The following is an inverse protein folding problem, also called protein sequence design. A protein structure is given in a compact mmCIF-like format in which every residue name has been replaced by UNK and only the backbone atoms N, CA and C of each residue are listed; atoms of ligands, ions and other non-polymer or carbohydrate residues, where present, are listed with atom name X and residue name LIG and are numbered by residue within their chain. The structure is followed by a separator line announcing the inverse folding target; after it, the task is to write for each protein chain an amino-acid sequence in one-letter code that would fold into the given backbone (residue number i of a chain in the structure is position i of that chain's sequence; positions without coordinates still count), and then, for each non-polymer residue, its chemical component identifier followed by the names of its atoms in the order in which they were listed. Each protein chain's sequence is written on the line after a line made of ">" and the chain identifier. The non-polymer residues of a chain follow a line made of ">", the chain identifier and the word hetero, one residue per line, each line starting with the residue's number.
data_IF_159373552212
#
_entry.id   IF_159373552212
#
_cell.length_a   1.000
_cell.length_b   1.000
_cell.length_c   1.000
_cell.angle_alpha   90.00
_cell.angle_beta   90.00
_cell.angle_gamma   90.00
#
_symmetry.space_group_name_H-M   'P 1'
#
loop_
_entity.id
_entity.type
_entity.pdbx_description
1 polymer ?
#
# COMPACT_ATOMS: atom_id res chain seq x y z
N UNK A 1 -49.71 -33.21 5.49
CA UNK A 1 -49.45 -32.39 4.13
C UNK A 1 -49.23 -30.94 5.20
N UNK A 2 -50.26 -30.20 5.75
CA UNK A 2 -49.45 -28.87 6.36
C UNK A 2 -48.93 -28.54 6.96
N UNK A 3 -48.49 -29.09 7.84
CA UNK A 3 -47.07 -28.98 8.37
C UNK A 3 -46.12 -29.17 7.86
N UNK A 4 -45.33 -29.94 6.56
CA UNK A 4 -44.38 -30.13 5.98
C UNK A 4 -44.79 -28.60 4.85
N UNK A 5 -45.89 -28.16 4.61
CA UNK A 5 -45.76 -27.01 3.82
C UNK A 5 -45.46 -25.46 4.44
N UNK A 6 -45.96 -25.51 6.37
CA UNK A 6 -45.26 -24.39 6.84
C UNK A 6 -43.64 -24.58 7.25
N UNK A 7 -43.11 -25.75 7.38
CA UNK A 7 -41.98 -25.84 7.73
C UNK A 7 -41.32 -25.54 6.56
N UNK A 8 -41.61 -25.55 5.54
CA UNK A 8 -40.98 -25.58 3.82
C UNK A 8 -41.19 -24.32 3.55
N UNK A 9 -42.08 -23.08 4.21
CA UNK A 9 -42.76 -21.63 3.96
C UNK A 9 -41.13 -21.28 5.25
N UNK A 10 -41.04 -21.45 6.07
CA UNK A 10 -40.08 -21.00 6.80
C UNK A 10 -38.71 -20.69 6.77
N UNK A 11 -38.48 -22.03 5.80
CA UNK A 11 -37.30 -22.04 5.64
C UNK A 11 -36.89 -20.83 4.10
N UNK A 12 -37.73 -21.15 3.77
CA UNK A 12 -37.47 -20.24 2.15
C UNK A 12 -37.68 -19.06 2.82
N UNK A 13 -38.06 -18.23 4.07
CA UNK A 13 -38.26 -17.40 4.69
C UNK A 13 -36.98 -17.05 5.21
N UNK A 14 -36.48 -17.95 5.69
CA UNK A 14 -34.88 -17.81 6.51
C UNK A 14 -33.87 -17.89 5.52
N UNK A 15 -33.83 -18.44 4.43
CA UNK A 15 -32.59 -18.38 3.45
C UNK A 15 -32.78 -16.74 2.76
N UNK A 16 -34.21 -16.22 2.76
CA UNK A 16 -34.38 -14.76 2.20
C UNK A 16 -33.80 -13.53 3.24
N UNK A 17 -33.59 -13.75 4.60
CA UNK A 17 -32.64 -12.71 5.37
C UNK A 17 -31.70 -12.89 5.65
N UNK A 18 -31.19 -14.13 5.21
CA UNK A 18 -29.54 -14.14 5.02
C UNK A 18 -28.58 -13.43 3.84
N UNK A 19 -29.57 -12.59 2.99
CA UNK A 19 -28.99 -12.39 1.41
C UNK A 19 -28.66 -10.92 1.71
N UNK A 20 -28.07 -10.45 2.97
CA UNK A 20 -28.16 -9.33 3.15
C UNK A 20 -26.58 -8.59 3.93
N UNK A 21 -25.66 -9.27 3.06
CA UNK A 21 -24.53 -8.96 3.50
C UNK A 21 -22.78 -8.92 1.95
N UNK A 22 -23.96 -8.71 0.67
CA UNK A 22 -23.05 -8.38 -0.35
C UNK A 22 -23.47 -7.32 -1.06
N UNK A 23 -22.74 -6.30 0.08
CA UNK A 23 -22.88 -4.40 -0.81
C UNK A 23 -21.31 -4.82 -1.01
N UNK A 24 -21.24 -4.48 -2.61
CA UNK A 24 -20.14 -4.79 -3.02
C UNK A 24 -19.44 -2.87 -2.60
N UNK A 25 -18.42 -2.94 -2.04
CA UNK A 25 -17.52 -2.15 -1.18
C UNK A 25 -17.11 -0.94 -2.56
N UNK A 26 -17.22 -1.40 -3.41
CA UNK A 26 -17.11 0.29 -4.67
C UNK A 26 -18.31 1.26 -4.23
N UNK A 27 -19.83 0.84 -3.69
CA UNK A 27 -21.01 1.74 -4.06
C UNK A 27 -21.56 2.00 -3.03
N UNK A 28 -20.29 2.27 -1.90
CA UNK A 28 -20.06 2.75 -0.34
C UNK A 28 -19.96 4.25 -0.62
N UNK A 29 -21.08 5.37 -0.52
CA UNK A 29 -20.80 6.61 -0.56
C UNK A 29 -19.68 7.48 0.11
N UNK A 30 -18.85 6.66 0.37
CA UNK A 30 -17.97 7.04 1.04
C UNK A 30 -16.48 6.92 -0.34
N UNK A 31 -16.66 5.96 -0.89
CA UNK A 31 -16.23 5.80 -2.67
C UNK A 31 -16.15 6.57 -2.84
N UNK A 32 -17.08 7.19 -3.20
CA UNK A 32 -17.99 8.25 -4.26
C UNK A 32 -16.70 10.15 -4.21
N UNK A 33 -16.06 10.13 -3.17
CA UNK A 33 -15.31 11.24 -3.11
C UNK A 33 -13.86 10.80 -3.80
N UNK A 34 -13.52 11.54 -4.90
CA UNK A 34 -12.44 11.40 -5.48
C UNK A 34 -11.33 11.27 -4.58
N UNK A 35 -10.00 10.31 -4.46
CA UNK A 35 -8.89 10.47 -3.65
C UNK A 35 -7.96 11.13 -3.14
N UNK A 36 -8.09 12.24 -4.11
CA UNK A 36 -7.63 13.95 -4.17
C UNK A 36 -7.83 14.97 -3.53
N UNK A 37 -9.33 15.29 -3.31
CA UNK A 37 -10.06 15.32 -2.56
C UNK A 37 -9.51 15.33 -1.21
N UNK A 38 -10.11 14.07 -0.93
CA UNK A 38 -9.70 12.97 0.57
C UNK A 38 -8.28 13.67 1.37
N UNK A 39 -7.15 13.20 -0.02
CA UNK A 39 -5.64 13.53 0.65
C UNK A 39 -5.45 15.05 0.76
N UNK A 40 -6.27 15.73 0.13
CA UNK A 40 -6.43 17.43 0.47
C UNK A 40 -6.62 18.15 1.78
N UNK A 41 -7.88 17.45 2.04
CA UNK A 41 -8.15 17.53 3.33
C UNK A 41 -7.40 17.68 4.22
N UNK A 42 -6.83 16.06 4.45
CA UNK A 42 -5.75 15.47 5.18
C UNK A 42 -4.93 16.75 5.61
N UNK A 43 -4.01 17.07 3.89
CA UNK A 43 -2.69 17.72 3.89
C UNK A 43 -3.52 19.50 4.34
N UNK A 44 -4.45 20.05 4.31
CA UNK A 44 -4.49 21.41 5.14
C UNK A 44 -5.02 21.19 6.49
N UNK A 45 -5.57 19.68 7.38
CA UNK A 45 -5.82 19.44 8.54
C UNK A 45 -4.44 19.39 9.26
N UNK A 46 -3.37 18.90 8.18
CA UNK A 46 -2.00 18.64 9.31
C UNK A 46 -0.98 19.99 8.87
N UNK A 47 -1.39 20.62 8.11
CA UNK A 47 -0.68 22.29 7.77
C UNK A 47 -1.23 23.02 9.39
N UNK A 48 -2.48 22.88 9.59
CA UNK A 48 -3.20 23.55 10.55
C UNK A 48 -2.80 23.34 11.80
N UNK A 49 -2.43 21.60 11.78
CA UNK A 49 -2.37 21.66 13.35
C UNK A 49 -0.87 21.83 13.21
N UNK A 50 0.23 21.75 12.37
CA UNK A 50 1.39 21.78 12.18
C UNK A 50 1.76 23.41 12.85
N UNK A 51 1.04 24.62 12.22
CA UNK A 51 1.00 25.69 12.37
C UNK A 51 0.41 26.32 13.95
N UNK A 52 -0.50 25.53 14.63
CA UNK A 52 -1.25 25.83 15.96
C UNK A 52 -0.25 24.99 17.06
N UNK A 53 0.98 24.50 16.76
CA UNK A 53 1.10 23.09 17.57
C UNK A 53 2.96 23.37 17.80
N UNK A 54 3.58 24.07 17.30
CA UNK A 54 4.81 24.78 17.48
C UNK A 54 5.54 23.69 16.54
N UNK A 55 5.07 23.54 15.29
CA UNK A 55 5.71 22.56 14.13
C UNK A 55 5.76 21.90 14.27
N UNK A 56 5.18 20.85 15.33
CA UNK A 56 4.99 19.40 15.54
C UNK A 56 3.33 18.84 14.52
N UNK A 57 4.28 17.63 14.10
CA UNK A 57 3.92 16.68 13.37
C UNK A 57 2.98 16.10 13.94
N UNK A 58 0.98 15.37 13.35
CA UNK A 58 0.14 14.94 14.17
C UNK A 58 0.77 13.26 13.60
N UNK A 59 2.13 12.77 13.51
CA UNK A 59 2.20 11.61 13.07
C UNK A 59 2.52 10.38 14.75
N UNK A 60 2.07 9.18 14.21
CA UNK A 60 2.27 8.32 15.24
C UNK A 60 4.12 8.07 15.34
N UNK A 61 4.74 7.45 16.08
CA UNK A 61 5.96 7.13 16.26
C UNK A 61 5.80 5.63 15.56
N UNK A 62 7.27 5.32 14.72
CA UNK A 62 7.71 4.11 14.45
C UNK A 62 9.00 4.07 14.61
N UNK A 63 9.67 2.69 14.52
CA UNK A 63 11.36 2.44 14.74
C UNK A 63 11.76 3.29 13.86
N UNK A 64 13.08 3.37 14.09
CA UNK A 64 13.95 3.65 13.30
C UNK A 64 14.29 3.10 12.04
N UNK A 65 13.99 2.14 12.10
CA UNK A 65 14.42 0.85 10.88
C UNK A 65 13.31 0.65 9.91
N UNK A 66 12.20 1.38 10.54
CA UNK A 66 10.78 1.48 9.44
C UNK A 66 10.88 1.89 8.07
N UNK A 67 10.79 1.62 7.01
CA UNK A 67 10.83 2.28 5.68
C UNK A 67 10.33 3.36 5.44
N UNK A 68 11.04 4.40 4.62
CA UNK A 68 10.89 6.09 4.75
C UNK A 68 9.41 6.07 4.31
N UNK A 69 8.77 5.22 3.12
CA UNK A 69 7.59 5.43 2.87
C UNK A 69 6.14 4.69 3.71
N UNK A 70 6.48 4.55 4.56
CA UNK A 70 5.84 3.77 6.19
C UNK A 70 6.00 4.37 7.14
N UNK A 71 7.03 5.29 7.43
CA UNK A 71 7.75 5.53 8.72
C UNK A 71 6.59 6.67 9.81
N UNK A 72 5.84 6.88 8.92
CA UNK A 72 5.59 8.80 9.47
C UNK A 72 3.62 8.44 9.21
N UNK A 73 3.23 7.30 9.82
CA UNK A 73 1.61 7.71 9.45
C UNK A 73 1.29 8.28 10.27
N UNK A 74 0.00 9.00 9.61
CA UNK A 74 -0.60 10.12 10.51
C UNK A 74 -1.49 9.59 11.26
N UNK A 75 -1.13 10.18 12.43
CA UNK A 75 -2.55 10.10 13.70
C UNK A 75 -4.01 10.75 13.49
N UNK A 76 -4.76 10.67 13.38
CA UNK A 76 -6.15 10.98 13.01
C UNK A 76 -6.80 11.52 14.65
N UNK A 77 -6.30 11.07 15.59
CA UNK A 77 -6.80 11.11 16.91
C UNK A 77 -6.48 12.82 17.05
N UNK A 78 -5.23 13.41 16.41
CA UNK A 78 -4.48 14.51 16.54
C UNK A 78 -5.53 15.50 15.98
N UNK A 79 -5.73 15.23 14.59
CA UNK A 79 -6.31 16.21 14.13
C UNK A 79 -8.02 16.32 14.08
N UNK A 80 -8.60 15.02 13.92
CA UNK A 80 -9.86 14.90 14.15
C UNK A 80 -10.78 14.92 15.38
N UNK A 81 -11.70 15.93 15.69
CA UNK A 81 -12.51 16.53 14.86
C UNK A 81 -11.85 17.86 14.59
N UNK A 82 -10.92 18.21 15.53
CA UNK A 82 -10.71 19.81 15.16
C UNK A 82 -10.08 20.67 14.38
N UNK A 83 -9.49 19.98 13.13
CA UNK A 83 -8.65 19.96 11.42
C UNK A 83 -9.28 19.66 10.58
N UNK A 84 -10.06 18.62 10.78
CA UNK A 84 -10.29 17.57 9.81
C UNK A 84 -11.88 16.61 10.46
N UNK A 85 -12.79 17.42 10.12
CA UNK A 85 -14.40 17.47 11.17
C UNK A 85 -14.39 15.60 10.84
N UNK A 86 -13.86 14.87 9.71
CA UNK A 86 -14.52 13.51 9.74
C UNK A 86 -12.82 12.30 9.43
N UNK A 87 -12.49 11.59 9.97
CA UNK A 87 -11.70 10.79 8.98
C UNK A 87 -11.93 10.11 7.49
N UNK A 88 -10.97 10.61 6.23
CA UNK A 88 -11.38 9.97 5.39
C UNK A 88 -12.17 8.75 5.35
N UNK A 89 -12.87 8.52 4.29
CA UNK A 89 -13.64 7.01 3.86
C UNK A 89 -12.90 5.67 3.49
N UNK A 90 -12.02 6.59 2.96
CA UNK A 90 -10.68 5.78 2.43
C UNK A 90 -9.40 5.40 3.16
N UNK A 91 -9.87 6.08 4.34
CA UNK A 91 -8.75 5.46 5.35
C UNK A 91 -9.03 4.54 6.25
N UNK A 92 -8.01 3.85 6.42
CA UNK A 92 -7.64 2.34 7.32
C UNK A 92 -8.65 2.72 8.73
N UNK A 93 -8.03 3.69 9.26
CA UNK A 93 -9.36 4.15 10.50
C UNK A 93 -10.43 4.22 10.65
N UNK A 94 -11.04 4.29 9.36
CA UNK A 94 -12.26 4.82 8.65
C UNK A 94 -12.85 3.24 7.74
N UNK A 95 -12.17 2.08 7.74
CA UNK A 95 -12.33 1.22 6.99
C UNK A 95 -12.42 1.18 5.57
N UNK A 96 -11.54 1.98 5.26
CA UNK A 96 -10.95 2.13 3.98
C UNK A 96 -9.68 0.96 4.15
N UNK A 97 -9.30 1.51 2.73
CA UNK A 97 -7.78 0.27 2.11
C UNK A 97 -6.64 1.00 1.86
N UNK A 98 -6.48 2.57 2.87
CA UNK A 98 -5.65 2.91 2.47
C UNK A 98 -4.81 3.57 4.21
N UNK A 99 -3.58 3.40 4.04
CA UNK A 99 -2.90 4.21 4.90
C UNK A 99 -2.25 5.78 4.68
N UNK A 100 -2.77 6.74 5.55
CA UNK A 100 -2.30 7.93 5.16
C UNK A 100 -1.05 8.37 6.02
N UNK A 101 -0.20 8.30 5.39
CA UNK A 101 1.81 8.66 5.70
C UNK A 101 1.83 10.48 5.41
N UNK A 102 2.90 10.82 6.03
CA UNK A 102 3.81 11.72 5.35
C UNK A 102 4.87 11.43 5.03
N UNK A 103 5.82 12.23 3.86
CA UNK A 103 6.79 12.12 3.21
C UNK A 103 7.68 13.67 3.82
N UNK A 104 8.45 14.23 3.32
CA UNK A 104 9.59 15.18 3.24
C UNK A 104 9.14 15.74 4.45
N UNK A 105 9.04 15.44 5.52
CA UNK A 105 8.61 16.04 7.07
C UNK A 105 10.02 16.62 7.65
N UNK A 106 11.13 16.81 6.70
CA UNK A 106 11.78 17.86 7.56
C UNK A 106 12.00 19.33 6.95
N UNK A 107 11.16 19.13 5.88
CA UNK A 107 11.41 20.34 4.77
C UNK A 107 9.78 20.98 4.18
N UNK A 108 9.05 19.86 3.50
CA UNK A 108 8.06 20.18 3.27
C UNK A 108 6.99 18.97 3.63
N UNK A 109 6.07 18.86 4.65
CA UNK A 109 5.51 17.79 5.15
C UNK A 109 4.38 17.37 4.29
N UNK A 110 4.61 16.62 3.28
CA UNK A 110 3.48 16.28 2.25
C UNK A 110 2.83 14.90 2.72
N UNK A 111 1.57 14.73 2.57
CA UNK A 111 0.48 14.06 2.71
C UNK A 111 -0.27 13.54 1.20
N UNK A 112 0.82 11.51 1.39
CA UNK A 112 0.68 10.38 0.42
C UNK A 112 0.08 9.52 1.43
N UNK A 113 -0.98 8.53 0.30
CA UNK A 113 -1.03 7.22 1.05
C UNK A 113 -0.69 6.00 0.39
N UNK A 114 -0.98 4.97 0.83
CA UNK A 114 -0.25 3.88 -0.06
C UNK A 114 -1.53 2.59 0.66
N UNK A 115 -1.66 1.55 -0.61
CA UNK A 115 -2.55 0.52 -0.58
C UNK A 115 -2.14 -0.67 0.46
N UNK A 116 -2.92 -0.87 1.55
CA UNK A 116 -2.90 -1.99 2.87
C UNK A 116 -2.63 -3.77 2.21
N UNK A 117 -3.79 -3.16 0.66
CA UNK A 117 -4.02 -5.01 -0.23
C UNK A 117 -2.58 -5.61 0.10
N UNK A 118 -1.75 -4.71 -0.41
CA UNK A 118 -0.27 -5.30 -0.19
C UNK A 118 0.40 -5.63 0.46
N UNK A 119 0.01 -5.04 1.54
CA UNK A 119 0.63 -5.41 3.03
C UNK A 119 -0.08 -7.12 3.39
N UNK A 120 -1.06 -7.34 3.09
CA UNK A 120 -2.38 -8.42 2.98
C UNK A 120 -2.00 -9.50 2.84
N UNK A 121 -1.13 -9.21 1.31
CA UNK A 121 -0.69 -10.00 0.04
C UNK A 121 0.86 -10.62 0.88
N UNK A 122 1.66 -9.72 1.21
CA UNK A 122 2.89 -10.42 1.95
C UNK A 122 2.87 -10.62 2.69
N UNK A 123 1.87 -10.56 3.40
CA UNK A 123 1.99 -11.46 4.98
C UNK A 123 1.29 -12.91 4.68
N UNK A 124 0.41 -12.87 3.66
CA UNK A 124 -0.33 -13.84 3.46
C UNK A 124 0.70 -15.08 2.91
N UNK A 125 1.55 -14.47 2.04
CA UNK A 125 2.86 -14.79 1.33
C UNK A 125 4.03 -15.62 2.42
N UNK A 126 4.21 -14.70 3.62
CA UNK A 126 5.15 -14.48 4.80
C UNK A 126 4.26 -15.72 5.80
N UNK A 127 2.92 -16.15 6.00
CA UNK A 127 2.90 -17.21 6.48
C UNK A 127 2.82 -18.24 6.34
N UNK A 128 2.73 -18.24 4.82
CA UNK A 128 2.74 -19.99 3.96
C UNK A 128 4.48 -20.38 3.92
N UNK A 129 5.71 -18.87 3.59
CA UNK A 129 6.83 -19.71 4.23
C UNK A 129 7.40 -19.80 5.19
N UNK A 130 7.13 -19.57 6.31
CA UNK A 130 6.82 -19.83 7.67
C UNK A 130 6.28 -21.19 8.22
N UNK A 131 5.37 -21.89 7.45
CA UNK A 131 4.47 -23.28 7.37
C UNK A 131 5.89 -24.04 6.56
N UNK A 132 6.44 -23.31 5.40
CA UNK A 132 7.32 -24.11 4.71
C UNK A 132 8.52 -24.46 5.32
N UNK A 133 9.47 -23.75 6.68
CA UNK A 133 10.39 -23.43 7.02
C UNK A 133 11.47 -22.77 6.06
N UNK A 134 11.54 -22.36 5.02
CA UNK A 134 12.50 -21.98 3.81
C UNK A 134 12.11 -21.01 3.54
N UNK A 135 12.77 -20.20 3.09
CA UNK A 135 12.31 -18.57 1.79
C UNK A 135 12.26 -19.55 0.67
N UNK A 136 11.30 -19.75 -0.09
CA UNK A 136 11.63 -19.77 -1.45
C UNK A 136 12.10 -19.38 -2.57
N UNK A 137 13.58 -19.01 -2.66
CA UNK A 137 14.17 -18.98 -3.56
C UNK A 137 14.38 -19.23 -5.00
N UNK A 138 13.77 -18.45 -6.26
CA UNK A 138 13.76 -18.84 -7.40
C UNK A 138 14.97 -18.45 -8.28
N UNK A 139 15.30 -17.00 -8.24
CA UNK A 139 16.25 -16.75 -9.13
C UNK A 139 16.84 -15.25 -8.42
N UNK A 140 18.22 -15.03 -8.13
CA UNK A 140 18.56 -14.20 -7.75
C UNK A 140 18.29 -13.12 -9.27
N UNK A 141 17.98 -11.47 -8.75
CA UNK A 141 17.45 -10.53 -9.68
C UNK A 141 18.32 -9.23 -9.47
N UNK A 142 18.94 -9.25 -8.42
CA UNK A 142 20.29 -8.09 -7.50
C UNK A 142 20.85 -9.09 -6.85
N UNK A 143 21.92 -8.11 -6.33
CA UNK A 143 22.59 -8.82 -4.72
C UNK A 143 21.45 -8.93 -3.88
N UNK A 144 21.47 -10.47 -3.31
CA UNK A 144 20.66 -10.77 -2.03
C UNK A 144 19.00 -10.42 -2.36
N UNK A 145 18.54 -10.26 -3.51
CA UNK A 145 17.40 -9.98 -4.11
C UNK A 145 16.93 -11.24 -5.10
N UNK A 146 15.87 -11.96 -4.72
CA UNK A 146 15.82 -13.11 -5.50
C UNK A 146 13.82 -12.80 -6.02
N UNK A 147 13.62 -13.51 -6.99
CA UNK A 147 11.96 -14.10 -7.36
C UNK A 147 11.71 -15.47 -6.56
N UNK A 148 10.44 -15.79 -6.13
CA UNK A 148 10.31 -16.64 -5.60
C UNK A 148 9.65 -17.57 -6.27
N UNK A 149 9.47 -18.45 -5.80
CA UNK A 149 9.24 -19.55 -6.27
C UNK A 149 7.82 -19.78 -5.58
N UNK A 150 6.66 -19.68 -6.60
CA UNK A 150 5.28 -19.84 -5.46
C UNK A 150 4.82 -20.91 -5.42
N UNK A 151 5.14 -22.05 -6.01
CA UNK A 151 4.53 -23.69 -6.40
C UNK A 151 5.31 -24.61 -5.00
N UNK A 152 6.40 -23.84 -4.21
CA UNK A 152 7.51 -24.38 -3.02
C UNK A 152 6.14 -23.90 -1.66
N UNK A 153 5.61 -22.81 -1.99
CA UNK A 153 4.90 -22.62 -1.11
C UNK A 153 2.90 -22.66 -0.98
N UNK A 154 2.95 -23.60 -2.10
CA UNK A 154 1.63 -23.72 -2.22
C UNK A 154 0.57 -23.36 -2.99
N UNK A 155 1.23 -22.41 -3.92
CA UNK A 155 -0.02 -21.74 -5.38
C UNK A 155 0.72 -22.02 -6.03
N UNK A 156 -0.79 -22.30 -7.20
CA UNK A 156 -0.99 -22.59 -8.39
C UNK A 156 0.13 -21.84 -9.56
N UNK A 157 0.06 -20.53 -9.07
CA UNK A 157 0.52 -19.37 -10.23
C UNK A 157 1.70 -18.30 -9.25
N UNK A 158 2.01 -17.82 -10.13
CA UNK A 158 2.96 -16.27 -9.53
C UNK A 158 1.54 -15.30 -8.82
N UNK A 159 1.90 -14.36 -7.79
CA UNK A 159 1.29 -13.60 -6.73
C UNK A 159 2.04 -12.46 -7.51
N UNK A 160 0.37 -11.53 -7.62
CA UNK A 160 1.32 -10.40 -7.91
C UNK A 160 0.41 -9.22 -6.79
N UNK A 161 1.10 -7.71 -7.05
CA UNK A 161 0.04 -6.58 -6.51
C UNK A 161 -0.71 -5.64 -7.52
N UNK A 162 -1.62 -4.47 -7.35
CA UNK A 162 -1.96 -4.15 -8.19
C UNK A 162 -0.89 -2.68 -8.01
N UNK A 163 0.02 -2.00 -8.97
CA UNK A 163 0.32 -0.78 -9.35
C UNK A 163 -0.54 0.33 -8.91
N UNK A 164 -0.05 1.08 -7.80
CA UNK A 164 -1.14 2.14 -7.66
C UNK A 164 -1.16 3.45 -8.65
N UNK A 165 0.27 2.74 -9.49
CA UNK A 165 0.49 4.30 -10.88
C UNK A 165 0.03 3.84 -12.44
N UNK A 166 0.31 2.54 -12.29
CA UNK A 166 0.21 2.35 -14.03
C UNK A 166 -1.43 1.16 -13.65
N UNK A 167 -1.87 0.54 -12.77
CA UNK A 167 -2.59 -0.25 -12.27
C UNK A 167 -1.99 -1.55 -12.85
N UNK A 168 -0.64 -1.89 -13.30
CA UNK A 168 -0.39 -2.67 -14.24
C UNK A 168 -0.38 -4.10 -12.78
N UNK A 169 -0.12 -5.22 -13.13
CA UNK A 169 0.21 -6.13 -11.72
C UNK A 169 2.05 -6.33 -11.66
N UNK A 170 2.45 -6.10 -10.37
CA UNK A 170 3.59 -5.63 -9.91
C UNK A 170 3.73 -7.06 -9.61
N UNK A 171 5.28 -7.66 -9.80
CA UNK A 171 5.56 -9.00 -9.02
C UNK A 171 5.98 -8.68 -7.64
N UNK A 172 6.74 -9.77 -6.76
CA UNK A 172 6.97 -9.42 -5.50
C UNK A 172 8.07 -10.23 -5.68
N UNK A 173 9.82 -9.40 -4.83
CA UNK A 173 11.12 -10.26 -4.83
C UNK A 173 11.09 -10.35 -3.22
N UNK A 174 12.19 -11.09 -2.76
CA UNK A 174 12.18 -11.76 -1.29
C UNK A 174 13.78 -11.64 -1.20
N UNK A 175 14.39 -10.72 -0.37
CA UNK A 175 15.77 -11.08 0.36
C UNK A 175 16.32 -12.46 1.27
N UNK A 176 17.46 -11.96 1.35
CA UNK A 176 18.00 -13.57 2.28
C UNK A 176 17.57 -13.51 3.36
N UNK A 177 16.91 -12.55 4.17
CA UNK A 177 16.50 -12.37 5.16
C UNK A 177 15.05 -12.90 5.56
N UNK A 178 14.39 -12.99 3.97
CA UNK A 178 13.38 -13.75 4.16
C UNK A 178 11.78 -12.56 3.86
N UNK A 179 12.52 -10.94 4.01
CA UNK A 179 11.75 -10.11 3.81
C UNK A 179 10.92 -10.02 2.00
N UNK A 180 9.63 -9.52 2.31
CA UNK A 180 9.34 -9.53 0.77
C UNK A 180 8.69 -8.23 1.33
N UNK A 181 8.93 -8.01 -0.92
CA UNK A 181 8.88 -6.47 -1.38
C UNK A 181 8.39 -6.26 -2.60
N UNK A 182 7.74 -5.44 -2.61
CA UNK A 182 7.00 -4.75 -4.42
C UNK A 182 7.83 -4.47 -5.39
N UNK A 183 8.01 -5.17 -6.48
CA UNK A 183 9.01 -4.86 -7.71
C UNK A 183 8.09 -3.59 -8.38
N UNK A 184 8.84 -2.77 -7.83
CA UNK A 184 8.41 -1.51 -8.58
C UNK A 184 9.16 -0.83 -9.97
N UNK A 185 9.83 -1.44 -10.49
CA UNK A 185 11.18 -1.24 -11.52
C UNK A 185 9.91 -1.38 -12.93
N UNK A 186 9.12 -1.97 -13.05
CA UNK A 186 8.15 -1.66 -14.37
C UNK A 186 7.75 0.08 -14.17
N UNK A 187 6.95 0.75 -13.08
CA UNK A 187 6.37 1.76 -13.01
C UNK A 187 8.06 3.10 -13.17
N UNK A 188 9.27 2.75 -12.61
CA UNK A 188 10.13 3.62 -12.52
C UNK A 188 10.46 3.55 -13.52
N UNK A 189 10.27 2.47 -14.44
CA UNK A 189 10.73 2.91 -16.21
C UNK A 189 10.13 3.52 -16.58
N UNK A 190 8.69 3.11 -16.65
CA UNK A 190 7.86 4.41 -17.69
C UNK A 190 8.14 5.77 -16.88
N UNK A 191 8.35 6.12 -16.10
CA UNK A 191 8.50 7.37 -15.20
C UNK A 191 10.04 8.16 -15.32
N UNK A 192 11.00 6.91 -15.69
CA UNK A 192 12.30 7.68 -16.50
C UNK A 192 12.10 8.06 -18.28
N UNK A 193 11.26 6.85 -18.79
CA UNK A 193 10.89 7.84 -20.24
C UNK A 193 10.27 9.03 -20.36
N UNK A 194 9.26 9.25 -19.24
CA UNK A 194 8.31 10.13 -19.30
C UNK A 194 9.34 11.36 -19.05
N UNK A 195 10.06 11.59 -17.84
CA UNK A 195 10.78 12.67 -17.33
C UNK A 195 11.85 13.16 -17.55
N UNK A 196 12.38 14.42 -17.48
CA UNK A 196 13.13 15.20 -18.11
C UNK A 196 14.69 14.93 -17.40
N UNK A 197 14.70 14.10 -15.99
CA UNK A 197 15.58 14.27 -15.01
C UNK A 197 16.25 13.39 -15.74
N UNK A 198 17.32 13.04 -15.41
CA UNK A 198 18.67 12.20 -15.90
C UNK A 198 18.97 11.66 -14.80
N UNK A 199 18.57 10.77 -13.34
CA UNK A 199 19.37 10.25 -12.66
C UNK A 199 20.60 9.37 -12.67
N UNK A 200 21.72 9.80 -11.61
CA UNK A 200 22.47 9.32 -12.11
C UNK A 200 22.86 7.35 -11.23
N UNK A 201 23.83 6.85 -11.92
CA UNK A 201 23.96 5.65 -10.99
C UNK A 201 24.48 5.82 -9.50
N UNK A 202 23.72 5.19 -8.39
CA UNK A 202 23.69 5.39 -7.01
C UNK A 202 22.66 6.08 -6.61
N UNK A 203 22.29 6.91 -7.42
CA UNK A 203 21.16 8.00 -6.75
C UNK A 203 19.77 6.97 -6.61
N UNK A 204 19.33 7.17 -5.40
CA UNK A 204 17.89 6.30 -5.00
C UNK A 204 16.63 7.24 -5.98
N UNK A 205 15.89 6.37 -6.61
CA UNK A 205 14.80 6.98 -8.00
C UNK A 205 13.61 6.79 -7.34
N UNK A 206 13.44 6.32 -6.25
CA UNK A 206 11.59 6.43 -6.58
C UNK A 206 10.36 7.79 -5.75
N UNK A 207 11.07 8.28 -5.88
CA UNK A 207 10.58 9.71 -5.57
C UNK A 207 10.05 9.97 -6.69
N UNK A 208 10.73 9.93 -8.19
CA UNK A 208 10.07 9.96 -9.26
C UNK A 208 8.83 9.23 -9.15
N UNK A 209 8.19 8.18 -8.66
CA UNK A 209 7.06 7.83 -8.57
C UNK A 209 6.19 8.65 -7.45
N UNK A 210 6.62 9.56 -6.43
CA UNK A 210 5.92 10.09 -5.32
C UNK A 210 5.55 11.94 -6.26
N UNK A 211 6.73 12.38 -6.91
CA UNK A 211 6.53 13.72 -7.61
C UNK A 211 5.16 14.15 -8.00
N UNK A 212 4.30 13.56 -8.65
CA UNK A 212 2.98 13.78 -9.48
C UNK A 212 2.22 12.42 -8.79
N UNK A 213 2.15 12.26 -7.55
CA UNK A 213 1.22 11.18 -7.63
C UNK A 213 0.61 11.21 -5.92
N UNK A 214 -0.28 10.78 -5.64
CA UNK A 214 -0.87 10.91 -4.33
C UNK A 214 -0.60 9.91 -3.12
N UNK A 215 0.35 8.75 -4.35
CA UNK A 215 0.62 7.79 -4.03
C UNK A 215 2.19 7.82 -3.33
N UNK A 216 3.18 6.67 -2.47
CA UNK A 216 4.17 6.08 -2.27
C UNK A 216 4.37 4.37 -2.43
N UNK A 217 5.53 4.24 -3.04
CA UNK A 217 5.80 3.08 -3.11
C UNK A 217 6.56 2.35 -1.74
N UNK A 218 5.40 1.91 -1.00
CA UNK A 218 5.88 1.95 -0.09
C UNK A 218 5.74 -0.50 -0.35
N UNK A 219 6.46 -0.75 0.65
CA UNK A 219 6.81 -1.91 0.90
C UNK A 219 8.17 -2.37 -0.21
N UNK A 220 8.78 -1.37 -0.77
CA UNK A 220 9.75 -1.29 -2.04
C UNK A 220 11.04 -1.34 -1.33
N UNK A 221 11.83 -2.07 -1.53
CA UNK A 221 13.44 -1.86 -1.93
C UNK A 221 13.91 -0.47 -2.55
N UNK A 222 15.03 0.14 -2.36
CA UNK A 222 15.50 1.10 -2.85
C UNK A 222 15.96 0.83 -4.20
N UNK A 223 15.78 1.89 -5.23
CA UNK A 223 16.45 1.48 -6.66
C UNK A 223 16.82 3.05 -6.80
N UNK A 224 18.13 2.67 -8.23
CA UNK A 224 18.75 3.66 -8.82
C UNK A 224 18.82 2.90 -9.98
N UNK A 225 19.47 3.58 -11.10
CA UNK A 225 19.29 3.24 -12.64
C UNK A 225 21.14 3.06 -12.83
N UNK A 226 21.07 1.81 -13.62
CA UNK A 226 22.39 1.19 -14.36
C UNK A 226 22.72 1.71 -15.23
N UNK A 227 24.20 1.35 -15.73
CA UNK A 227 24.45 2.36 -17.11
C UNK A 227 23.70 2.89 -18.37
N UNK A 228 22.95 2.07 -18.57
CA UNK A 228 21.68 1.82 -19.38
C UNK A 228 20.60 2.68 -19.18
N UNK A 229 20.68 3.40 -18.01
CA UNK A 229 19.51 4.46 -17.37
C UNK A 229 18.15 3.38 -16.85
N UNK A 230 18.26 2.04 -16.57
CA UNK A 230 17.30 1.31 -16.67
C UNK A 230 17.43 1.09 -15.27
N UNK A 231 15.92 1.28 -14.15
CA UNK A 231 16.20 1.09 -12.76
C UNK A 231 16.14 -0.77 -12.31
N UNK A 232 17.13 -0.23 -11.33
CA UNK A 232 17.36 -1.35 -10.90
C UNK A 232 17.45 -1.52 -8.91
N UNK A 233 17.66 -2.81 -8.80
CA UNK A 233 17.27 -2.23 -7.17
C UNK A 233 18.79 -1.87 -6.76
N UNK A 234 18.86 -0.97 -5.59
CA UNK A 234 20.05 -0.43 -4.87
C UNK A 234 20.28 -1.65 -3.59
N UNK A 235 21.24 -2.42 -3.70
CA UNK A 235 21.78 -3.33 -2.67
C UNK A 235 22.88 -2.66 -2.26
N UNK A 236 23.20 -3.15 -0.75
CA UNK A 236 24.33 -2.65 -0.57
C UNK A 236 25.44 -3.52 -0.38
#
# INVERSE_FOLDING_TARGET
>A
MKRVAVTGMLVILAMTLLSGCLYPEEKLSQNQIPYDTQVKAVQEAVEQYQKENDGLLPIKTRDQGTPIYQKYPIDFRKISPQYLPEIPGNAFENGGIFQYVLTDVEEDPTVKIFDLRMAETIREIKIRIQAGGYPPFKKEVAQNVYTLNYEEIGYEGEVYVDSPYSGKKLPLVINGDGEIFVDYSMDLYEKLQDTKKSPEQGEEIRYLLTEDSLFVPAYSLPYTVDEKKEPVFMTK
#
